data_IF_522357352187
#
_entry.id   IF_522357352187
#
_cell.length_a   1.000
_cell.length_b   1.000
_cell.length_c   1.000
_cell.angle_alpha   90.00
_cell.angle_beta   90.00
_cell.angle_gamma   90.00
#
_symmetry.space_group_name_H-M   'P 1'
#
loop_
_entity.id
_entity.type
_entity.pdbx_description
1 polymer ?
#
# COMPACT_ATOMS: atom_id res chain seq x y z
N UNK A 1 10.30 -23.08 11.92
CA UNK A 1 10.33 -22.91 10.65
C UNK A 1 10.46 -21.03 10.63
N UNK A 2 10.68 -20.19 9.74
CA UNK A 2 10.43 -19.10 9.73
C UNK A 2 9.69 -18.73 8.55
N UNK A 3 8.98 -17.71 8.30
CA UNK A 3 8.57 -17.38 6.78
C UNK A 3 8.36 -15.85 6.70
N UNK A 4 8.86 -15.99 5.35
CA UNK A 4 8.69 -14.04 5.19
C UNK A 4 7.68 -14.00 5.17
N UNK A 5 6.83 -12.51 5.18
CA UNK A 5 5.73 -11.57 5.42
C UNK A 5 6.02 -10.37 4.26
N UNK A 6 5.24 -10.01 3.72
CA UNK A 6 5.10 -8.52 3.00
C UNK A 6 3.74 -7.48 3.48
N UNK A 7 4.41 -6.86 4.45
CA UNK A 7 3.84 -5.99 5.17
C UNK A 7 3.27 -4.77 4.06
N UNK A 8 4.25 -4.27 3.85
CA UNK A 8 4.04 -2.68 3.02
C UNK A 8 2.91 -2.89 1.79
N UNK A 9 2.72 -4.01 0.79
CA UNK A 9 2.05 -3.74 -0.36
C UNK A 9 1.71 -5.04 -0.99
N UNK A 10 0.62 -5.01 -1.51
CA UNK A 10 0.05 -5.99 -2.05
C UNK A 10 0.35 -6.15 -3.53
N UNK A 11 0.36 -7.03 -4.60
CA UNK A 11 -0.08 -6.79 -6.24
C UNK A 11 -1.20 -6.32 -6.33
N UNK A 12 -1.62 -5.63 -7.14
CA UNK A 12 -2.46 -4.68 -7.80
C UNK A 12 -3.38 -5.83 -8.21
N UNK A 13 -3.31 -6.59 -8.42
CA UNK A 13 -4.16 -8.05 -8.50
C UNK A 13 -4.95 -8.47 -7.49
N UNK A 14 -4.46 -7.92 -6.53
CA UNK A 14 -4.76 -7.89 -4.87
C UNK A 14 -6.18 -7.51 -4.86
N UNK A 15 -7.50 -8.68 -4.53
CA UNK A 15 -8.73 -8.23 -4.10
C UNK A 15 -9.32 -6.48 -4.20
N UNK A 16 -8.66 -6.88 -2.03
CA UNK A 16 -8.30 -5.38 -1.75
C UNK A 16 -8.02 -4.01 -2.83
N UNK A 17 -7.19 -4.05 -3.48
CA UNK A 17 -6.64 -3.01 -4.34
C UNK A 17 -8.08 -3.02 -5.85
N UNK A 18 -8.08 -4.10 -6.48
CA UNK A 18 -9.12 -3.89 -7.00
C UNK A 18 -10.77 -2.95 -6.38
N UNK A 19 -11.03 -3.90 -5.44
CA UNK A 19 -11.75 -2.85 -4.89
C UNK A 19 -12.08 -1.57 -4.89
N UNK A 20 -10.26 -1.15 -3.73
CA UNK A 20 -10.40 -0.27 -3.82
C UNK A 20 -10.35 1.00 -5.21
N UNK A 21 -9.82 0.21 -6.69
CA UNK A 21 -9.91 1.32 -7.89
C UNK A 21 -11.16 1.16 -8.33
N UNK A 22 -12.12 0.32 -7.39
CA UNK A 22 -13.90 0.05 -8.25
C UNK A 22 -14.61 1.04 -7.49
N UNK A 23 -14.60 1.38 -6.00
CA UNK A 23 -15.19 2.04 -4.96
C UNK A 23 -14.77 3.50 -5.02
N UNK A 24 -13.27 4.25 -5.52
CA UNK A 24 -13.28 5.47 -5.69
C UNK A 24 -12.67 6.04 -4.54
N UNK A 25 -12.34 7.66 -4.62
CA UNK A 25 -12.08 8.61 -3.42
C UNK A 25 -12.70 8.46 -2.48
N UNK A 26 -12.43 8.61 -1.17
CA UNK A 26 -13.03 8.75 0.00
C UNK A 26 -13.97 7.30 0.49
N UNK A 27 -14.07 5.79 -0.36
CA UNK A 27 -14.35 4.64 0.18
C UNK A 27 -13.23 4.16 1.33
N UNK A 28 -14.06 3.70 2.49
CA UNK A 28 -13.57 2.55 2.95
C UNK A 28 -12.20 1.28 2.14
N UNK A 29 -12.63 0.98 1.42
CA UNK A 29 -11.93 0.12 0.39
C UNK A 29 -10.67 1.31 0.11
N UNK A 30 -10.91 2.30 -0.89
CA UNK A 30 -9.65 3.21 -1.40
C UNK A 30 -8.89 3.49 0.11
N UNK A 31 -9.54 4.10 1.15
CA UNK A 31 -8.40 3.93 2.17
C UNK A 31 -7.49 2.87 2.56
N UNK A 32 -7.57 1.61 2.26
CA UNK A 32 -6.57 0.70 2.69
C UNK A 32 -5.47 0.95 2.00
N UNK A 33 -4.94 1.75 1.25
CA UNK A 33 -3.98 2.05 0.21
C UNK A 33 -3.47 3.61 0.34
N UNK A 34 -2.61 3.79 0.20
CA UNK A 34 -1.91 5.22 0.40
C UNK A 34 -2.28 5.94 -1.06
N UNK A 35 -3.52 6.52 -1.24
CA UNK A 35 -3.82 7.27 -2.34
C UNK A 35 -3.62 9.05 -2.18
N UNK A 36 -3.53 10.29 -3.01
CA UNK A 36 -3.26 11.31 -2.42
C UNK A 36 -3.63 12.20 -3.65
N UNK A 37 -4.31 13.22 -3.20
CA UNK A 37 -4.57 14.12 -4.96
C UNK A 37 -2.70 14.65 -4.98
N UNK A 38 -2.90 14.61 -6.86
CA UNK A 38 -1.87 15.20 -6.94
C UNK A 38 -1.78 16.63 -7.13
N UNK A 39 -0.52 17.47 -7.52
CA UNK A 39 0.17 18.56 -7.65
C UNK A 39 -0.61 19.35 -8.64
N UNK A 40 -0.39 20.19 -9.30
CA UNK A 40 -0.83 21.44 -10.56
C UNK A 40 -2.13 21.61 -10.19
N UNK A 41 -2.49 22.23 -11.73
CA UNK A 41 -4.09 23.16 -11.79
C UNK A 41 -5.03 22.04 -12.25
N UNK A 42 -4.45 20.67 -12.58
CA UNK A 42 -5.34 19.59 -12.55
C UNK A 42 -5.18 18.57 -12.28
N UNK A 43 -3.97 18.64 -11.17
CA UNK A 43 -3.72 17.65 -10.40
C UNK A 43 -2.93 16.61 -11.51
N UNK A 44 -2.05 17.02 -12.41
CA UNK A 44 -1.35 16.03 -13.21
C UNK A 44 -0.15 16.16 -13.02
N UNK A 45 0.45 16.46 -11.50
CA UNK A 45 1.82 16.33 -10.96
C UNK A 45 1.85 15.28 -10.25
N UNK A 46 2.70 14.71 -9.36
CA UNK A 46 2.41 13.71 -8.27
C UNK A 46 2.48 14.36 -6.65
N UNK A 47 2.23 13.96 -5.89
CA UNK A 47 2.37 14.76 -5.10
C UNK A 47 3.45 15.01 -3.78
N UNK A 48 4.61 14.02 -4.60
CA UNK A 48 6.32 14.69 -4.14
C UNK A 48 6.57 14.18 -5.05
N UNK A 49 8.29 14.52 -4.87
CA UNK A 49 9.74 13.98 -5.67
C UNK A 49 9.74 12.18 -5.13
N UNK A 50 9.16 11.57 -4.41
CA UNK A 50 9.66 10.44 -4.18
C UNK A 50 9.57 9.07 -5.25
N UNK A 51 10.81 8.50 -5.40
CA UNK A 51 11.65 7.70 -6.33
C UNK A 51 11.30 6.20 -5.58
N UNK A 52 10.33 5.48 -6.83
CA UNK A 52 10.47 4.02 -6.70
C UNK A 52 11.64 3.61 -6.48
N UNK A 53 11.87 2.36 -5.40
CA UNK A 53 13.58 1.90 -5.76
C UNK A 53 14.07 0.66 -6.67
N UNK A 54 12.45 0.79 -7.44
CA UNK A 54 13.05 -0.09 -9.04
C UNK A 54 13.12 0.97 -10.25
N UNK A 55 12.93 2.08 -9.30
CA UNK A 55 13.62 2.87 -11.09
C UNK A 55 12.40 4.27 -10.59
N UNK A 56 11.99 5.01 -11.34
CA UNK A 56 10.76 5.73 -11.64
C UNK A 56 10.37 6.63 -10.86
N UNK A 57 9.48 7.16 -10.71
CA UNK A 57 8.81 7.82 -10.30
C UNK A 57 8.11 6.67 -8.39
N UNK A 58 7.38 7.20 -7.75
CA UNK A 58 7.15 6.13 -7.04
C UNK A 58 5.29 6.44 -6.86
N UNK A 59 4.94 7.56 -7.90
CA UNK A 59 3.68 7.90 -7.36
C UNK A 59 3.10 7.14 -8.98
N UNK A 60 1.96 6.59 -9.26
CA UNK A 60 1.06 6.55 -10.44
C UNK A 60 -0.20 6.95 -10.35
N UNK A 61 -0.75 7.33 -11.35
CA UNK A 61 -2.31 8.08 -11.50
C UNK A 61 -3.44 7.33 -11.82
N UNK A 62 -4.03 7.51 -11.41
CA UNK A 62 -5.25 6.74 -11.75
C UNK A 62 -6.38 7.51 -12.24
N UNK A 63 -7.13 7.28 -13.21
CA UNK A 63 -8.48 7.56 -13.92
C UNK A 63 -9.15 8.71 -13.53
N UNK A 64 -9.30 8.94 -12.15
CA UNK A 64 -10.20 9.98 -11.18
C UNK A 64 -8.89 10.84 -10.77
N UNK A 65 -8.04 10.88 -11.51
CA UNK A 65 -7.22 11.84 -10.89
C UNK A 65 -6.15 11.86 -9.33
N UNK A 66 -6.64 10.68 -8.86
CA UNK A 66 -5.58 10.65 -7.46
C UNK A 66 -4.32 9.84 -8.39
N UNK A 67 -3.35 9.93 -7.30
CA UNK A 67 -2.65 8.67 -7.43
C UNK A 67 -2.31 8.00 -6.38
N UNK A 68 -2.03 6.75 -6.63
CA UNK A 68 -1.47 6.12 -5.34
C UNK A 68 -0.11 5.36 -5.13
N UNK A 69 0.54 5.62 -4.03
CA UNK A 69 1.87 4.87 -3.61
C UNK A 69 2.45 4.11 -3.93
N UNK A 70 3.67 3.49 -5.14
CA UNK A 70 4.21 2.18 -5.13
C UNK A 70 5.51 2.41 -4.41
N UNK A 71 6.17 1.89 -3.69
CA UNK A 71 7.50 2.19 -3.23
C UNK A 71 8.75 1.03 -3.86
N UNK A 72 7.97 0.07 -4.54
CA UNK A 72 8.35 -0.32 -5.78
C UNK A 72 8.06 -0.48 -7.18
N UNK A 73 7.57 -1.69 -7.37
CA UNK A 73 7.26 -1.55 -8.94
C UNK A 73 5.47 -1.03 -8.81
N UNK A 74 4.88 -0.27 -10.07
CA UNK A 74 3.47 -0.08 -10.28
C UNK A 74 2.69 -0.90 -9.99
N UNK A 75 2.69 -2.39 -10.06
CA UNK A 75 2.00 -3.44 -9.43
C UNK A 75 2.17 -3.35 -8.02
N UNK A 76 3.01 -3.01 -7.77
CA UNK A 76 3.17 -3.43 -6.02
C UNK A 76 2.55 -1.68 -5.05
N UNK A 77 1.27 -1.60 -5.30
CA UNK A 77 0.51 -0.92 -4.27
C UNK A 77 0.75 -0.95 -2.73
N UNK A 78 1.56 0.11 -2.26
CA UNK A 78 1.04 0.42 -0.80
C UNK A 78 0.10 0.30 -0.12
N UNK A 79 0.36 0.02 0.91
CA UNK A 79 -1.49 -0.71 1.80
C UNK A 79 -0.70 0.62 2.72
N UNK A 80 -2.09 1.16 3.33
CA UNK A 80 -2.27 2.34 4.06
C UNK A 80 -2.01 2.04 5.88
N UNK A 81 -0.78 1.76 6.35
CA UNK A 81 -0.86 0.92 8.24
C UNK A 81 -1.02 2.32 8.80
N UNK A 82 -1.72 3.47 8.26
CA UNK A 82 -2.50 4.39 9.59
C UNK A 82 -4.08 3.63 9.33
N UNK A 83 -4.92 2.57 8.59
CA UNK A 83 -6.18 2.48 8.18
C UNK A 83 -5.69 0.95 9.44
N UNK A 84 -6.60 1.13 10.23
CA UNK A 84 -6.88 0.11 11.24
C UNK A 84 -7.57 -1.20 10.93
N UNK A 85 -7.79 -1.40 9.53
CA UNK A 85 -8.13 -2.78 9.05
C UNK A 85 -7.27 -3.40 8.42
N UNK A 86 -6.09 -2.88 7.76
CA UNK A 86 -4.98 -3.04 7.51
C UNK A 86 -3.88 -3.40 8.91
N UNK A 87 -4.01 -3.08 9.84
CA UNK A 87 -3.42 -3.63 11.05
C UNK A 87 -3.87 -5.11 11.26
N UNK A 88 -5.49 -5.15 11.25
CA UNK A 88 -6.22 -6.00 12.27
C UNK A 88 -6.40 -7.01 10.88
N UNK A 89 -5.85 -7.11 9.43
CA UNK A 89 -5.51 -7.96 8.94
C UNK A 89 -4.20 -8.72 9.31
N UNK A 90 -4.02 -8.24 9.33
CA UNK A 90 -2.49 -8.40 9.28
C UNK A 90 -2.39 -9.25 10.60
N UNK A 91 -3.05 -8.82 11.44
CA UNK A 91 -3.05 -9.71 12.75
C UNK A 91 -3.53 -10.97 12.58
N UNK A 92 -4.39 -11.21 11.92
CA UNK A 92 -5.35 -12.48 11.29
C UNK A 92 -4.76 -13.23 10.69
N UNK A 93 -3.70 -12.44 9.34
CA UNK A 93 -2.83 -13.46 8.74
C UNK A 93 -1.49 -13.87 10.15
N UNK A 94 -1.26 -12.84 10.70
CA UNK A 94 -0.53 -13.86 11.68
C UNK A 94 -0.52 -14.84 12.77
N UNK A 95 -1.63 -14.59 12.95
CA UNK A 95 -2.38 -15.70 13.85
C UNK A 95 -2.99 -16.83 12.90
N UNK A 96 -3.03 -16.32 11.99
CA UNK A 96 -3.06 -18.06 10.62
C UNK A 96 -2.15 -18.93 10.82
N UNK A 97 -1.17 -18.22 10.34
CA UNK A 97 0.39 -18.83 10.58
C UNK A 97 0.80 -19.26 11.55
N UNK A 98 0.44 -19.04 12.77
CA UNK A 98 1.01 -19.30 14.14
C UNK A 98 0.29 -20.37 14.43
N UNK A 99 -1.52 -20.33 14.29
CA UNK A 99 -2.36 -21.36 14.64
C UNK A 99 -1.66 -23.07 13.28
N UNK A 100 -0.38 -22.89 12.62
CA UNK A 100 -0.18 -23.77 11.84
C UNK A 100 1.16 -24.12 12.15
N UNK A 101 1.99 -23.53 13.18
CA UNK A 101 3.16 -23.58 13.84
C UNK A 101 4.06 -22.86 13.13
N UNK A 102 4.41 -22.15 12.30
CA UNK A 102 5.45 -21.30 12.58
C UNK A 102 5.56 -20.49 13.28
N UNK A 103 6.89 -20.50 13.81
CA UNK A 103 7.87 -20.38 14.52
C UNK A 103 7.73 -18.66 14.83
N UNK A 104 8.02 -17.77 13.70
CA UNK A 104 8.13 -16.55 13.21
C UNK A 104 8.03 -15.79 12.11
N UNK A 105 8.84 -14.75 11.67
CA UNK A 105 8.44 -14.24 10.02
C UNK A 105 9.82 -13.23 10.08
N UNK A 106 10.55 -13.43 9.20
CA UNK A 106 11.65 -12.22 8.50
C UNK A 106 10.53 -11.18 7.90
N UNK A 107 10.09 -10.24 7.97
CA UNK A 107 9.32 -8.60 7.86
C UNK A 107 10.40 -8.32 6.95
N UNK A 108 9.76 -8.18 5.55
CA UNK A 108 10.04 -7.19 4.66
C UNK A 108 9.96 -6.19 4.52
N UNK A 109 10.49 -5.06 4.11
CA UNK A 109 10.46 -3.34 4.00
C UNK A 109 9.96 -3.27 5.55
N UNK A 110 10.20 -3.25 6.63
CA UNK A 110 9.30 -2.90 8.25
C UNK A 110 9.68 -1.29 7.65
N UNK A 111 10.89 -0.93 7.57
CA UNK A 111 11.03 0.59 7.38
C UNK A 111 10.08 1.34 6.32
N UNK A 112 9.14 0.83 5.97
CA UNK A 112 8.53 1.05 5.09
C UNK A 112 6.69 1.46 5.05
N UNK A 113 6.54 0.46 6.20
CA UNK A 113 5.55 1.03 6.79
C UNK A 113 4.25 1.89 6.47
N UNK A 114 5.33 2.70 7.64
CA UNK A 114 4.71 4.12 8.36
C UNK A 114 5.36 5.56 7.06
N UNK A 115 4.36 5.91 6.42
CA UNK A 115 4.90 6.93 5.62
C UNK A 115 4.90 8.24 5.91
N UNK A 116 5.89 9.36 5.95
CA UNK A 116 5.60 10.63 6.30
C UNK A 116 4.54 11.05 6.45
N UNK A 117 3.75 11.76 7.61
CA UNK A 117 2.39 12.91 7.93
C UNK A 117 2.83 13.90 6.37
N UNK A 118 1.45 14.02 6.30
CA UNK A 118 1.23 15.13 5.30
C UNK A 118 1.96 14.91 3.62
N UNK A 119 2.20 13.88 3.09
CA UNK A 119 2.45 13.69 2.03
C UNK A 119 2.34 14.64 0.77
#
# INVERSE_FOLDING_TARGET
>A
MILDIVPNHTSDRHAWFEAAMAAGPGSPERDRYVFRPGKGEHGELPPNDWRAAFGGGAWTRVADGEWYLHLFAEAQPDLNWENTEVRRDFEKILAFWFDRGVDGFRIDVAHGLIKQEGL
#
